data_IF_876063827426
#
_entry.id   IF_876063827426
#
_cell.length_a   1.000
_cell.length_b   1.000
_cell.length_c   1.000
_cell.angle_alpha   90.00
_cell.angle_beta   90.00
_cell.angle_gamma   90.00
#
_symmetry.space_group_name_H-M   'P 1'
#
loop_
_entity.id
_entity.type
_entity.pdbx_description
1 polymer ?
#
# COMPACT_ATOMS: atom_id res chain seq x y z
N UNK A 1 1.91 -36.25 -2.11
CA UNK A 1 0.84 -36.58 -1.74
C UNK A 1 0.43 -37.90 -0.70
N UNK A 2 1.46 -39.13 -0.70
CA UNK A 2 1.35 -39.63 -0.05
C UNK A 2 1.25 -39.70 1.82
N UNK A 3 2.50 -38.14 2.02
CA UNK A 3 2.57 -37.60 3.21
C UNK A 3 1.25 -36.80 4.05
N UNK A 4 0.92 -36.18 3.12
CA UNK A 4 -0.05 -35.67 3.55
C UNK A 4 -1.66 -36.22 3.72
N UNK A 5 -1.66 -37.17 2.89
CA UNK A 5 -3.12 -38.55 3.08
C UNK A 5 -2.52 -38.62 4.60
N UNK A 6 -1.54 -39.09 5.20
CA UNK A 6 -1.21 -40.12 6.41
C UNK A 6 -1.33 -39.25 7.27
N UNK A 7 -1.21 -37.79 7.59
CA UNK A 7 -1.73 -36.97 8.25
C UNK A 7 -2.81 -36.21 8.11
N UNK A 8 -3.55 -37.22 7.53
CA UNK A 8 -4.70 -35.56 7.03
C UNK A 8 -6.20 -36.30 8.17
N UNK A 9 -6.40 -35.75 8.71
CA UNK A 9 -7.76 -36.21 10.18
C UNK A 9 -8.60 -37.16 9.06
N UNK A 10 -9.38 -38.20 10.17
CA UNK A 10 -10.61 -39.28 9.55
C UNK A 10 -11.41 -38.18 9.11
N UNK A 11 -12.71 -38.48 7.98
CA UNK A 11 -13.18 -38.03 7.22
C UNK A 11 -12.86 -36.67 6.26
N UNK A 12 -11.54 -36.22 6.08
CA UNK A 12 -11.42 -35.41 5.33
C UNK A 12 -11.10 -35.75 4.21
N UNK A 13 -11.36 -34.82 3.26
CA UNK A 13 -11.25 -34.91 1.64
C UNK A 13 -9.94 -34.31 1.49
N UNK A 14 -8.94 -35.25 0.60
CA UNK A 14 -8.01 -34.65 -0.15
C UNK A 14 -7.82 -34.44 -1.55
N UNK A 15 -7.49 -33.39 -2.11
CA UNK A 15 -7.70 -33.62 -3.28
C UNK A 15 -6.28 -32.31 -3.72
N UNK A 16 -5.96 -33.29 -5.36
CA UNK A 16 -4.74 -32.08 -5.81
C UNK A 16 -5.46 -31.43 -6.71
N UNK A 17 -4.96 -29.70 -6.51
CA UNK A 17 -6.11 -28.92 -7.16
C UNK A 17 -4.93 -28.60 -8.56
N UNK A 18 -3.67 -28.46 -8.15
CA UNK A 18 -2.89 -28.27 -9.69
C UNK A 18 -1.53 -28.87 -9.53
N UNK A 19 -0.14 -28.93 -9.77
CA UNK A 19 0.74 -29.44 -10.07
C UNK A 19 1.40 -29.59 -8.53
N UNK A 20 1.69 -28.67 -7.86
CA UNK A 20 2.06 -28.76 -6.63
C UNK A 20 1.15 -27.96 -5.49
N UNK A 21 -0.05 -27.71 -5.76
CA UNK A 21 -0.89 -27.62 -4.59
C UNK A 21 -1.73 -28.72 -4.46
N UNK A 22 -2.24 -28.76 -3.43
CA UNK A 22 -2.94 -29.88 -2.39
C UNK A 22 -4.02 -28.71 -1.60
N UNK A 23 -6.05 -29.53 -1.71
CA UNK A 23 -6.15 -28.77 -0.89
C UNK A 23 -7.07 -29.95 0.01
N UNK A 24 -7.13 -29.47 1.02
CA UNK A 24 -7.54 -30.43 2.03
C UNK A 24 -8.74 -29.74 2.91
N UNK A 25 -10.02 -30.70 2.71
CA UNK A 25 -11.03 -29.93 3.48
C UNK A 25 -11.13 -30.87 4.84
N UNK A 26 -11.66 -30.24 5.77
CA UNK A 26 -11.70 -30.35 7.33
C UNK A 26 -13.44 -30.39 7.80
N UNK A 27 -13.92 -31.89 8.03
CA UNK A 27 -15.47 -31.44 8.52
C UNK A 27 -15.36 -30.72 9.92
N UNK A 28 -14.27 -30.60 10.55
CA UNK A 28 -14.84 -30.42 11.79
C UNK A 28 -13.26 -29.36 11.84
N UNK A 29 -13.20 -27.88 12.25
CA UNK A 29 -11.76 -27.15 12.96
C UNK A 29 -11.11 -28.21 13.88
N UNK A 30 -9.89 -28.50 13.88
CA UNK A 30 -8.96 -28.67 15.02
C UNK A 30 -9.07 -28.14 16.20
N UNK A 31 -9.36 -28.23 17.53
CA UNK A 31 -9.12 -28.16 18.76
C UNK A 31 -8.50 -26.70 19.08
N UNK A 32 -7.27 -27.36 18.09
CA UNK A 32 -5.79 -25.73 17.86
C UNK A 32 -5.39 -26.03 16.56
N UNK A 33 -6.12 -24.52 16.02
CA UNK A 33 -5.53 -24.68 14.32
C UNK A 33 -4.24 -24.15 14.29
N UNK A 34 -3.86 -23.65 15.06
CA UNK A 34 -1.87 -22.91 15.09
C UNK A 34 -1.51 -24.42 15.15
N UNK A 35 -1.90 -25.06 16.38
CA UNK A 35 -0.98 -26.03 16.79
C UNK A 35 -0.96 -27.28 15.78
N UNK A 36 -2.05 -27.42 15.07
CA UNK A 36 -2.45 -28.62 13.97
C UNK A 36 -1.54 -28.35 12.85
N UNK A 37 -1.63 -26.63 12.12
CA UNK A 37 -1.38 -26.54 11.48
C UNK A 37 0.29 -26.62 10.99
N UNK A 38 1.12 -26.05 12.18
CA UNK A 38 2.22 -25.70 12.24
C UNK A 38 2.97 -27.52 12.66
N UNK A 39 2.80 -28.06 12.86
CA UNK A 39 2.83 -29.54 13.09
C UNK A 39 2.91 -30.21 11.97
N UNK A 40 1.70 -30.06 11.39
CA UNK A 40 1.16 -30.59 9.64
C UNK A 40 2.12 -29.95 8.80
N UNK A 41 2.70 -28.52 8.67
CA UNK A 41 3.92 -28.02 8.04
C UNK A 41 5.15 -28.61 8.22
N UNK A 42 5.44 -28.50 9.66
CA UNK A 42 6.45 -29.80 9.80
C UNK A 42 6.86 -30.69 9.75
N UNK A 43 5.69 -31.57 9.48
CA UNK A 43 5.96 -32.81 9.04
C UNK A 43 5.98 -33.23 7.44
N UNK A 44 5.59 -32.35 6.51
CA UNK A 44 5.41 -32.19 5.30
C UNK A 44 7.15 -31.83 4.78
N UNK A 45 7.29 -30.45 5.76
CA UNK A 45 8.95 -29.99 5.42
C UNK A 45 10.65 -30.96 5.40
N UNK A 46 9.84 -32.27 7.03
CA UNK A 46 10.91 -33.21 6.65
C UNK A 46 11.56 -33.69 5.45
N UNK A 47 12.60 -34.31 5.06
CA UNK A 47 13.09 -34.02 3.84
C UNK A 47 12.39 -35.48 3.54
N UNK A 48 12.60 -35.35 1.73
CA UNK A 48 12.00 -36.73 1.26
C UNK A 48 13.21 -37.10 0.50
N UNK A 49 13.02 -38.72 0.56
CA UNK A 49 14.33 -39.60 -0.18
C UNK A 49 13.81 -39.90 -1.21
N UNK A 50 14.17 -39.21 -2.50
CA UNK A 50 14.16 -39.21 -3.71
C UNK A 50 15.39 -39.83 -3.96
N UNK A 51 15.03 -41.66 -4.26
CA UNK A 51 16.67 -42.13 -4.83
C UNK A 51 17.59 -42.29 -4.25
N UNK A 52 18.78 -41.53 -4.42
CA UNK A 52 20.15 -41.44 -3.87
C UNK A 52 19.96 -39.95 -2.94
N UNK A 53 19.16 -38.79 -2.83
CA UNK A 53 19.06 -37.56 -2.87
C UNK A 53 17.66 -37.54 -1.51
N UNK A 54 18.36 -36.28 -1.10
CA UNK A 54 17.74 -36.06 0.55
C UNK A 54 16.97 -34.64 0.03
N UNK A 55 15.91 -34.59 -0.61
CA UNK A 55 15.32 -33.09 -0.64
C UNK A 55 14.19 -32.63 0.19
N UNK A 56 14.68 -31.41 0.54
CA UNK A 56 13.66 -30.76 1.10
C UNK A 56 12.72 -29.54 0.74
N UNK A 57 11.57 -29.38 0.82
CA UNK A 57 10.72 -28.39 -0.06
C UNK A 57 10.65 -27.29 0.94
N UNK A 58 9.80 -26.10 0.97
CA UNK A 58 9.32 -25.18 1.39
C UNK A 58 7.78 -25.49 1.36
N UNK A 59 7.15 -25.50 2.56
CA UNK A 59 5.71 -25.52 2.65
C UNK A 59 4.98 -24.30 2.75
N UNK A 60 3.84 -23.92 2.54
CA UNK A 60 3.36 -23.17 2.51
C UNK A 60 1.29 -23.34 2.94
N UNK A 61 1.21 -22.76 4.05
CA UNK A 61 -0.55 -23.33 3.86
C UNK A 61 -1.09 -22.53 4.03
N UNK A 62 -2.33 -22.36 2.92
CA UNK A 62 -3.41 -21.19 3.17
C UNK A 62 -4.88 -21.59 3.85
N UNK A 63 -5.11 -20.86 4.99
CA UNK A 63 -6.23 -21.59 5.26
C UNK A 63 -7.69 -21.07 5.22
N UNK A 64 -8.60 -20.82 4.91
CA UNK A 64 -9.98 -20.49 5.47
C UNK A 64 -10.90 -21.45 6.04
N UNK A 65 -12.03 -20.87 6.70
CA UNK A 65 -12.69 -21.41 7.56
C UNK A 65 -14.67 -20.95 7.04
N UNK A 66 -15.40 -21.77 7.14
CA UNK A 66 -17.01 -20.80 6.87
C UNK A 66 -17.93 -22.32 6.87
N UNK A 67 -18.77 -22.13 6.45
CA UNK A 67 -19.94 -23.09 6.01
C UNK A 67 -20.05 -24.05 4.90
N UNK A 68 -19.67 -25.67 5.23
CA UNK A 68 -19.75 -26.07 4.01
C UNK A 68 -20.32 -25.71 2.61
N UNK A 69 -21.49 -25.31 2.51
CA UNK A 69 -22.10 -24.79 1.31
C UNK A 69 -21.54 -23.35 0.64
N UNK A 70 -20.61 -23.63 0.76
CA UNK A 70 -20.05 -22.26 0.67
C UNK A 70 -18.03 -22.78 -0.02
N UNK A 71 -18.43 -24.22 -0.37
CA UNK A 71 -17.35 -24.56 -0.28
C UNK A 71 -16.20 -23.91 -1.81
N UNK A 72 -16.64 -23.60 -2.88
CA UNK A 72 -15.82 -22.69 -3.98
C UNK A 72 -15.37 -21.24 -3.06
N UNK A 73 -16.07 -20.70 -2.26
CA UNK A 73 -15.52 -19.54 -1.68
C UNK A 73 -14.70 -19.97 -0.68
N UNK A 74 -14.83 -21.04 0.02
CA UNK A 74 -13.36 -21.23 0.57
C UNK A 74 -12.48 -22.05 0.05
N UNK A 75 -12.28 -22.58 -0.95
CA UNK A 75 -11.32 -22.93 -1.90
C UNK A 75 -11.02 -21.77 -2.17
N UNK A 76 -11.37 -20.67 -2.98
CA UNK A 76 -10.63 -19.58 -3.38
C UNK A 76 -10.16 -18.56 -2.20
N UNK A 77 -10.60 -18.57 -0.86
CA UNK A 77 -10.25 -17.82 0.50
C UNK A 77 -9.08 -18.68 0.83
N UNK A 78 -8.84 -20.17 0.74
CA UNK A 78 -7.96 -20.47 0.99
C UNK A 78 -6.28 -19.94 -0.02
N UNK A 79 -6.98 -20.49 -0.99
CA UNK A 79 -5.50 -19.74 -2.41
C UNK A 79 -5.15 -18.57 -2.01
N UNK A 80 -6.14 -17.60 -1.71
CA UNK A 80 -5.72 -16.28 -1.31
C UNK A 80 -4.76 -16.13 -0.55
N UNK A 81 -5.41 -16.94 0.50
CA UNK A 81 -4.47 -16.58 2.27
C UNK A 81 -2.86 -17.56 1.89
N UNK A 82 -3.26 -18.51 0.46
CA UNK A 82 -1.97 -19.11 0.59
C UNK A 82 -0.93 -18.22 -0.55
N UNK A 83 -1.13 -17.46 -1.62
CA UNK A 83 -0.56 -16.67 -2.81
C UNK A 83 -0.06 -15.46 -1.56
N UNK A 84 -0.57 -15.12 -0.50
CA UNK A 84 -0.22 -14.22 0.14
C UNK A 84 0.50 -14.60 1.18
N UNK A 85 0.54 -15.42 2.11
CA UNK A 85 1.63 -16.14 2.66
C UNK A 85 3.35 -16.64 2.19
N UNK A 86 2.82 -17.44 0.39
CA UNK A 86 3.98 -17.38 -0.41
C UNK A 86 4.50 -16.00 -0.65
N UNK A 87 3.81 -14.51 -0.75
CA UNK A 87 4.58 -12.76 -0.65
C UNK A 87 5.02 -12.74 0.42
N UNK A 88 4.50 -13.05 1.37
CA UNK A 88 5.04 -12.32 2.82
C UNK A 88 5.99 -13.47 3.89
N UNK A 89 6.50 -14.67 2.79
CA UNK A 89 7.51 -15.75 3.47
C UNK A 89 6.77 -16.18 4.66
N UNK A 90 5.49 -16.20 4.70
CA UNK A 90 4.90 -16.66 5.76
C UNK A 90 4.17 -18.24 6.21
N UNK A 91 4.60 -19.21 6.23
CA UNK A 91 4.59 -20.14 5.63
C UNK A 91 3.19 -21.05 6.39
N UNK A 92 2.39 -20.13 7.18
CA UNK A 92 1.49 -20.44 7.44
C UNK A 92 0.34 -18.99 7.68
N UNK A 93 -0.68 -19.03 6.78
CA UNK A 93 -2.04 -17.69 6.57
C UNK A 93 -3.24 -18.46 6.98
N UNK A 94 -4.06 -17.56 7.61
CA UNK A 94 -5.54 -17.92 7.82
C UNK A 94 -6.20 -16.77 7.29
N UNK A 95 -7.09 -16.41 5.89
CA UNK A 95 -7.74 -16.11 5.41
C UNK A 95 -8.51 -14.52 6.61
N UNK A 96 -8.20 -13.49 5.88
CA UNK A 96 -8.77 -12.94 6.83
C UNK A 96 -9.84 -11.72 5.82
N UNK A 97 -10.90 -11.84 5.95
CA UNK A 97 -11.74 -11.05 5.25
C UNK A 97 -11.36 -9.53 4.84
N UNK A 98 -10.86 -9.03 6.09
CA UNK A 98 -10.56 -7.35 6.26
C UNK A 98 -9.38 -7.33 5.65
N UNK A 99 -8.41 -8.39 5.48
CA UNK A 99 -7.30 -7.67 4.90
C UNK A 99 -7.26 -8.31 3.51
N UNK A 100 -8.03 -9.37 3.08
CA UNK A 100 -8.22 -9.41 1.58
C UNK A 100 -9.13 -8.11 0.91
N UNK A 101 -10.04 -7.34 1.58
CA UNK A 101 -10.93 -6.18 1.32
C UNK A 101 -9.78 -5.51 1.17
N UNK A 102 -8.68 -4.65 2.12
CA UNK A 102 -7.89 -3.96 2.17
C UNK A 102 -6.72 -4.15 0.84
N UNK A 103 -6.24 -5.40 0.78
CA UNK A 103 -5.45 -5.54 -0.80
C UNK A 103 -6.28 -5.37 -1.72
N UNK A 104 -7.28 -5.86 -2.08
CA UNK A 104 -8.16 -5.07 -2.89
C UNK A 104 -8.86 -4.08 -3.46
N UNK A 105 -8.72 -3.62 -2.30
CA UNK A 105 -9.13 -2.27 -2.81
C UNK A 105 -7.44 -1.30 -3.01
N UNK A 106 -6.51 -1.68 -1.97
CA UNK A 106 -5.15 -1.32 -2.38
C UNK A 106 -4.56 -1.60 -4.00
N UNK A 107 -4.65 -2.55 -4.65
CA UNK A 107 -4.58 -2.89 -6.05
C UNK A 107 -5.39 -1.86 -6.58
N UNK A 108 -6.73 -1.72 -6.73
CA UNK A 108 -7.59 -0.92 -7.51
C UNK A 108 -7.49 0.44 -7.72
N UNK A 109 -7.06 1.16 -6.09
CA UNK A 109 -6.66 2.25 -6.37
C UNK A 109 -5.35 3.00 -7.11
N UNK A 110 -4.29 1.89 -6.81
CA UNK A 110 -2.95 1.64 -7.23
C UNK A 110 -3.54 1.83 -9.01
N UNK A 111 -3.97 0.65 -9.28
CA UNK A 111 -4.33 0.82 -10.86
C UNK A 111 -4.83 1.93 -11.45
N UNK A 112 -5.81 3.02 -10.89
CA UNK A 112 -6.09 3.81 -11.08
C UNK A 112 -5.44 5.32 -10.54
N UNK A 113 -4.63 5.64 -9.75
CA UNK A 113 -4.15 6.65 -9.53
C UNK A 113 -3.15 7.11 -10.63
N UNK A 114 -2.47 6.44 -11.85
CA UNK A 114 -1.68 6.94 -13.17
C UNK A 114 -2.92 7.81 -13.36
N UNK A 115 -3.59 7.22 -14.12
CA UNK A 115 -4.92 8.17 -14.82
C UNK A 115 -5.36 9.52 -14.36
N UNK A 116 -5.70 9.05 -12.61
CA UNK A 116 -6.35 10.02 -11.75
C UNK A 116 -5.47 11.44 -11.83
N UNK A 117 -4.16 11.21 -11.94
CA UNK A 117 -2.98 12.34 -11.80
C UNK A 117 -2.92 12.68 -13.18
N UNK A 118 -3.22 12.20 -14.35
CA UNK A 118 -2.70 12.55 -15.32
C UNK A 118 -4.24 13.44 -15.78
N UNK A 119 -5.61 13.06 -15.11
CA UNK A 119 -6.51 13.42 -15.23
C UNK A 119 -6.88 14.59 -14.45
N UNK A 120 -6.06 14.95 -13.47
CA UNK A 120 -5.91 16.26 -12.70
C UNK A 120 -7.54 15.85 -12.02
N UNK A 121 -7.57 14.42 -11.54
CA UNK A 121 -8.87 14.35 -10.74
C UNK A 121 -8.51 14.29 -9.40
N UNK A 122 -6.91 14.65 -8.71
CA UNK A 122 -6.72 14.84 -7.58
C UNK A 122 -6.64 16.11 -7.48
N UNK A 123 -7.03 16.91 -6.49
CA UNK A 123 -7.77 18.23 -6.18
C UNK A 123 -6.81 18.69 -4.52
N UNK A 124 -6.89 19.85 -4.51
CA UNK A 124 -5.85 20.62 -3.13
C UNK A 124 -6.95 20.98 -2.26
N UNK A 125 -6.63 20.51 -1.32
CA UNK A 125 -7.18 21.69 0.38
C UNK A 125 -6.33 22.49 0.75
N UNK A 126 -6.59 23.64 1.10
CA UNK A 126 -5.38 24.47 2.18
C UNK A 126 -6.20 24.52 3.46
N UNK A 127 -5.17 24.08 4.36
CA UNK A 127 -5.50 24.37 6.04
C UNK A 127 -4.44 25.42 6.67
N UNK A 128 -5.32 26.67 7.38
CA UNK A 128 -4.90 27.97 7.55
C UNK A 128 -3.78 27.56 8.81
N UNK A 129 -2.30 28.65 8.72
CA UNK A 129 -1.47 28.73 9.29
C UNK A 129 -1.80 29.97 9.96
N UNK A 130 -2.04 30.09 11.36
CA UNK A 130 -2.18 31.13 12.02
C UNK A 130 -1.21 31.88 13.16
N UNK A 131 -0.76 33.06 12.98
CA UNK A 131 0.94 33.20 13.62
C UNK A 131 0.25 33.40 15.01
N UNK A 132 0.47 32.92 15.80
CA UNK A 132 -0.05 32.37 17.84
C UNK A 132 0.70 34.04 18.37
N UNK A 133 1.37 34.97 17.67
CA UNK A 133 2.17 35.60 18.65
C UNK A 133 0.83 36.84 17.89
N UNK A 134 0.38 37.35 16.94
CA UNK A 134 -0.53 38.56 16.36
C UNK A 134 -2.10 38.10 15.81
N UNK A 135 -2.07 36.76 16.09
CA UNK A 135 -3.26 36.08 16.05
C UNK A 135 -4.01 36.42 14.29
N UNK A 136 -3.14 36.46 13.59
CA UNK A 136 -3.31 36.56 12.17
C UNK A 136 -2.82 35.56 11.17
N UNK A 137 -3.64 35.17 9.85
CA UNK A 137 -3.04 34.59 9.05
C UNK A 137 -1.79 34.84 8.49
N UNK A 138 -0.94 33.79 8.32
CA UNK A 138 0.50 33.29 7.85
C UNK A 138 0.83 32.91 6.47
N UNK A 139 0.02 31.71 6.85
CA UNK A 139 -0.11 30.96 5.44
C UNK A 139 -1.57 30.26 5.39
N UNK A 140 -1.07 29.03 4.45
CA UNK A 140 -1.70 27.53 4.26
C UNK A 140 -0.69 26.54 4.04
N UNK A 141 -1.07 25.05 4.45
CA UNK A 141 -0.60 23.95 4.20
C UNK A 141 -1.20 23.15 3.11
N UNK A 142 -1.01 22.95 1.67
CA UNK A 142 -1.65 22.67 0.73
C UNK A 142 -1.84 20.74 0.92
N UNK A 143 -2.71 20.47 1.16
CA UNK A 143 -3.25 19.17 1.50
C UNK A 143 -3.79 18.44 0.41
N UNK A 144 -3.26 17.26 0.27
CA UNK A 144 -3.49 16.95 -1.66
C UNK A 144 -5.18 16.10 -1.47
N UNK A 145 -5.67 15.80 -1.92
CA UNK A 145 -7.24 15.35 -2.15
C UNK A 145 -7.32 14.01 -3.02
N UNK A 146 -8.06 12.98 -3.43
CA UNK A 146 -8.30 12.26 -4.10
C UNK A 146 -9.83 11.89 -4.01
N UNK A 147 -10.58 12.51 -4.67
CA UNK A 147 -12.29 12.12 -4.64
C UNK A 147 -12.43 11.83 -5.43
N UNK A 148 -12.69 10.39 -5.04
CA UNK A 148 -13.00 8.94 -6.32
C UNK A 148 -14.48 8.63 -5.81
N UNK A 149 -15.23 8.44 -7.18
CA UNK A 149 -16.63 8.29 -7.70
C UNK A 149 -17.19 6.87 -6.52
N UNK A 150 -16.50 5.55 -6.72
CA UNK A 150 -17.12 4.72 -5.92
C UNK A 150 -16.27 4.51 -4.42
N UNK A 151 -14.98 5.12 -4.31
CA UNK A 151 -14.23 4.91 -3.24
C UNK A 151 -14.62 6.30 -2.12
N UNK A 152 -15.51 6.92 -2.39
CA UNK A 152 -15.35 8.61 -1.74
C UNK A 152 -13.97 8.91 -2.07
N UNK A 153 -13.77 9.90 -0.68
CA UNK A 153 -12.34 10.76 -0.56
C UNK A 153 -11.35 9.43 0.07
N UNK A 154 -10.20 9.17 -0.86
CA UNK A 154 -9.17 8.19 -0.56
C UNK A 154 -8.36 8.94 -0.12
N UNK A 155 -7.73 8.91 1.22
CA UNK A 155 -6.82 9.08 2.19
C UNK A 155 -5.79 9.32 1.59
N UNK A 156 -4.44 10.77 1.64
CA UNK A 156 -3.37 10.31 1.42
C UNK A 156 -2.12 9.41 1.86
N UNK A 157 -2.93 8.59 3.10
CA UNK A 157 -2.20 7.55 4.01
C UNK A 157 -2.20 6.48 2.94
N UNK A 158 -3.57 6.33 2.12
CA UNK A 158 -3.40 5.17 1.06
C UNK A 158 -2.68 5.45 -0.29
N UNK A 159 -2.93 6.41 -0.93
CA UNK A 159 -2.52 6.59 -2.32
C UNK A 159 -0.91 7.15 -2.41
N UNK A 160 -0.74 8.08 -1.28
CA UNK A 160 1.22 8.54 -1.70
C UNK A 160 2.03 7.52 -1.40
N UNK A 161 2.00 6.50 -0.76
CA UNK A 161 2.94 5.06 -0.69
C UNK A 161 2.56 4.35 -1.83
N UNK A 162 1.48 4.48 -2.49
CA UNK A 162 1.50 3.98 -3.68
C UNK A 162 2.21 4.72 -4.81
N UNK A 163 1.99 6.10 -4.88
CA UNK A 163 2.95 6.90 -5.73
C UNK A 163 3.89 6.66 -5.57
N UNK A 164 4.64 6.97 -4.41
CA UNK A 164 5.68 6.54 -4.29
C UNK A 164 6.57 4.80 -5.26
N UNK A 165 5.97 3.84 -4.51
CA UNK A 165 5.56 2.04 -4.96
C UNK A 165 5.94 2.47 -6.89
N UNK A 166 4.85 2.93 -6.88
CA UNK A 166 4.65 3.42 -8.49
C UNK A 166 5.43 4.38 -9.38
N UNK A 167 6.52 5.21 -8.71
CA UNK A 167 7.44 6.30 -9.35
C UNK A 167 6.26 7.40 -10.01
N UNK A 168 5.45 7.82 -9.68
CA UNK A 168 4.50 8.43 -9.95
C UNK A 168 3.94 9.56 -8.74
N UNK A 169 5.60 9.99 -7.39
CA UNK A 169 5.41 10.63 -6.66
C UNK A 169 5.81 12.10 -7.21
N UNK A 170 6.64 12.14 -8.30
CA UNK A 170 7.51 13.34 -8.79
C UNK A 170 5.86 14.16 -10.15
N UNK A 171 5.35 12.99 -10.56
CA UNK A 171 3.77 13.73 -11.19
C UNK A 171 3.06 14.28 -10.39
N UNK A 172 2.99 13.22 -9.51
CA UNK A 172 1.79 14.11 -8.60
C UNK A 172 2.07 15.51 -7.51
N UNK A 173 3.31 15.25 -7.15
CA UNK A 173 4.19 16.51 -6.69
C UNK A 173 3.81 17.88 -7.31
N UNK A 174 4.28 17.50 -8.95
CA UNK A 174 4.24 18.23 -9.87
C UNK A 174 2.55 19.12 -9.89
N UNK A 175 1.95 18.16 -9.86
CA UNK A 175 0.49 18.57 -10.09
C UNK A 175 0.05 19.14 -8.86
N UNK A 176 0.75 18.96 -7.69
CA UNK A 176 0.03 19.97 -6.23
C UNK A 176 0.89 21.42 -6.05
N UNK A 177 2.29 21.12 -7.21
CA UNK A 177 2.68 22.61 -6.77
C UNK A 177 2.37 23.24 -7.82
N UNK A 178 2.15 23.19 -8.99
CA UNK A 178 0.65 24.02 -10.21
C UNK A 178 -0.32 24.03 -9.39
N UNK A 179 -1.20 23.51 -8.87
CA UNK A 179 -2.21 23.83 -8.14
C UNK A 179 -2.45 24.95 -6.97
N UNK A 180 -0.76 24.88 -6.00
CA UNK A 180 -0.46 25.31 -5.23
C UNK A 180 -0.06 26.61 -5.82
N UNK A 181 0.47 26.92 -6.24
CA UNK A 181 1.27 27.83 -7.06
C UNK A 181 0.09 28.71 -7.86
N UNK A 182 -0.93 28.65 -8.48
CA UNK A 182 -1.89 28.84 -9.14
C UNK A 182 -2.89 29.74 -8.21
N UNK A 183 -3.25 29.31 -6.80
CA UNK A 183 -4.17 29.36 -5.90
C UNK A 183 -3.31 30.79 -5.15
N UNK A 184 -2.02 30.54 -4.76
CA UNK A 184 -1.50 31.24 -3.89
C UNK A 184 -1.49 32.53 -4.77
N UNK A 185 -0.94 32.76 -6.34
CA UNK A 185 -1.21 34.01 -7.12
C UNK A 185 -2.77 34.79 -7.26
N UNK A 186 -3.31 34.02 -7.14
CA UNK A 186 -4.89 34.21 -6.84
C UNK A 186 -4.92 35.57 -5.05
N UNK A 187 -4.69 34.19 -4.43
CA UNK A 187 -4.39 35.09 -3.02
C UNK A 187 -3.50 36.07 -2.52
N UNK A 188 -2.66 36.33 -3.67
CA UNK A 188 -1.52 37.55 -3.73
C UNK A 188 -2.30 38.89 -3.44
N UNK A 189 -3.37 38.77 -4.48
CA UNK A 189 -4.54 40.25 -4.49
C UNK A 189 -4.84 40.59 -3.21
N UNK A 190 -4.71 39.49 -1.94
CA UNK A 190 -5.98 40.21 -1.22
C UNK A 190 -4.85 39.97 0.30
N UNK A 191 -3.85 39.12 0.10
CA UNK A 191 -2.86 38.86 0.90
C UNK A 191 -1.05 38.75 0.38
N UNK A 192 -0.80 39.74 0.23
CA UNK A 192 1.04 39.51 -0.41
C UNK A 192 1.80 38.66 0.07
N UNK A 193 1.58 38.90 1.19
CA UNK A 193 2.87 38.24 2.37
C UNK A 193 2.16 36.66 2.56
N UNK A 194 1.45 36.10 2.00
CA UNK A 194 0.81 34.75 2.61
C UNK A 194 2.05 33.88 1.98
N UNK A 195 2.20 32.54 2.66
CA UNK A 195 2.81 31.62 2.27
C UNK A 195 2.32 30.52 2.14
N UNK A 196 2.64 29.43 0.90
CA UNK A 196 2.43 28.51 1.00
C UNK A 196 3.02 27.31 1.30
N UNK A 197 2.49 26.37 2.49
CA UNK A 197 3.68 25.11 2.13
C UNK A 197 2.92 24.01 1.77
N UNK A 198 4.08 23.21 1.13
CA UNK A 198 3.80 21.95 0.14
C UNK A 198 4.94 20.82 1.01
N UNK A 199 4.03 19.64 0.92
CA UNK A 199 4.64 18.76 1.36
C UNK A 199 5.58 17.82 0.23
N UNK A 200 6.60 17.49 0.61
CA UNK A 200 7.85 17.03 -0.42
C UNK A 200 8.29 15.14 -0.03
N UNK A 201 7.97 14.57 -0.74
CA UNK A 201 8.23 13.22 -0.45
C UNK A 201 9.78 13.03 -0.63
N UNK A 202 10.56 12.51 0.19
CA UNK A 202 11.91 11.76 0.48
C UNK A 202 12.61 11.56 -1.25
N UNK A 203 11.49 10.80 -1.67
CA UNK A 203 11.67 10.25 -3.25
C UNK A 203 11.78 11.71 -4.32
N UNK A 204 11.23 12.46 -4.08
CA UNK A 204 10.91 13.70 -5.02
C UNK A 204 12.67 14.62 -4.45
N UNK A 205 13.38 14.56 -3.08
CA UNK A 205 13.63 15.44 -2.87
C UNK A 205 15.19 14.88 -3.71
N UNK A 206 15.60 13.65 -4.46
CA UNK A 206 16.33 12.90 -4.94
C UNK A 206 16.52 13.41 -6.49
N UNK A 207 15.40 14.19 -6.99
CA UNK A 207 15.37 14.14 -8.30
C UNK A 207 15.68 15.61 -8.38
N UNK A 208 17.12 15.85 -9.38
CA UNK A 208 17.63 16.79 -9.40
C UNK A 208 16.94 18.01 -10.39
N UNK A 209 16.09 17.33 -11.28
CA UNK A 209 14.93 18.27 -11.37
C UNK A 209 13.92 19.06 -10.95
N UNK A 210 13.89 18.71 -9.16
CA UNK A 210 13.06 19.52 -8.54
C UNK A 210 13.07 20.76 -8.24
N UNK A 211 14.41 21.17 -8.36
CA UNK A 211 14.05 22.50 -7.92
C UNK A 211 14.37 23.67 -9.43
N UNK A 212 14.97 23.26 -10.55
CA UNK A 212 14.43 23.74 -11.53
C UNK A 212 12.65 24.27 -11.61
N UNK A 213 11.92 22.48 -11.63
CA UNK A 213 10.82 22.71 -11.44
C UNK A 213 9.68 23.57 -11.30
N UNK A 214 10.17 23.80 -9.02
CA UNK A 214 9.98 24.24 -8.42
C UNK A 214 9.95 25.95 -9.08
N UNK A 215 11.35 26.46 -9.39
CA UNK A 215 11.86 27.94 -9.90
C UNK A 215 10.83 28.12 -11.34
N UNK A 216 10.78 27.46 -12.09
CA UNK A 216 9.51 27.47 -13.37
C UNK A 216 8.12 27.50 -12.74
N UNK A 217 7.68 27.36 -11.87
CA UNK A 217 6.10 27.19 -11.59
C UNK A 217 6.26 28.44 -10.43
N UNK A 218 7.15 28.84 -10.53
CA UNK A 218 7.19 30.11 -9.01
C UNK A 218 7.22 31.30 -10.04
N UNK A 219 8.22 31.33 -10.84
CA UNK A 219 8.19 32.26 -12.20
C UNK A 219 7.22 32.31 -13.22
N UNK A 220 6.35 31.56 -13.59
CA UNK A 220 5.33 31.40 -14.15
C UNK A 220 4.17 31.76 -13.52
N UNK A 221 3.80 31.60 -12.18
CA UNK A 221 2.78 32.07 -11.18
C UNK A 221 2.85 33.91 -11.06
N UNK A 222 4.28 33.97 -11.17
CA UNK A 222 4.63 36.14 -10.67
C UNK A 222 4.44 36.00 -9.11
N UNK A 223 5.17 34.79 -8.57
CA UNK A 223 5.11 34.12 -7.07
C UNK A 223 7.00 35.09 -6.82
N UNK A 224 6.78 35.38 -5.55
CA UNK A 224 8.36 35.64 -4.89
C UNK A 224 8.59 34.15 -4.31
N UNK A 225 10.22 33.45 -4.35
CA UNK A 225 10.53 32.37 -3.69
C UNK A 225 10.02 32.31 -2.51
N UNK A 226 10.43 33.25 -1.48
CA UNK A 226 9.89 33.64 -0.20
C UNK A 226 8.40 33.27 0.41
N UNK A 227 7.30 33.07 -1.13
CA UNK A 227 6.07 32.80 -0.51
C UNK A 227 5.73 31.27 -0.75
N UNK A 228 6.58 30.44 -0.77
CA UNK A 228 6.35 28.96 -1.09
C UNK A 228 7.60 28.93 0.07
N UNK A 229 6.89 27.69 0.68
CA UNK A 229 7.67 26.64 1.58
C UNK A 229 7.76 24.90 1.48
N UNK A 230 8.69 24.38 1.68
CA UNK A 230 8.16 23.02 1.25
C UNK A 230 8.87 22.24 2.63
N UNK A 231 7.79 21.47 3.20
CA UNK A 231 8.03 20.56 4.21
C UNK A 231 8.58 19.39 3.90
N UNK A 232 9.31 18.91 4.21
CA UNK A 232 10.12 17.39 4.03
C UNK A 232 9.86 17.17 5.68
N UNK A 233 9.17 15.60 5.58
CA UNK A 233 9.14 14.88 6.82
C UNK A 233 10.98 14.27 7.66
N UNK A 234 11.08 14.28 8.69
CA UNK A 234 12.12 13.74 9.49
C UNK A 234 13.40 12.57 8.74
N UNK A 235 12.10 11.95 8.47
CA UNK A 235 12.90 10.45 7.64
C UNK A 235 14.30 10.42 6.84
N UNK A 236 13.80 11.78 6.13
CA UNK A 236 14.76 12.44 4.67
C UNK A 236 16.14 12.69 5.58
N UNK A 237 16.10 13.29 6.93
CA UNK A 237 17.45 13.63 7.36
C UNK A 237 18.48 13.37 7.70
N UNK A 238 18.17 11.83 7.81
CA UNK A 238 18.38 10.83 8.85
C UNK A 238 19.13 9.60 7.96
N UNK A 239 18.50 9.41 6.84
CA UNK A 239 19.03 8.58 5.51
C UNK A 239 20.63 9.32 4.95
N UNK A 240 20.60 10.59 4.74
CA UNK A 240 21.63 10.97 4.13
C UNK A 240 23.03 12.08 4.96
N UNK A 241 22.93 11.34 6.87
CA UNK A 241 23.91 12.15 7.70
C UNK A 241 25.01 11.28 7.50
N UNK A 242 25.32 10.36 6.43
CA UNK A 242 26.65 9.83 6.46
C UNK A 242 26.88 10.22 5.18
N UNK A 243 26.73 10.94 4.33
CA UNK A 243 27.73 11.46 2.74
C UNK A 243 27.62 13.29 3.41
#
# INVERSE_FOLDING_TARGET
ARRLQRLAPPQSLLCRVAADDFALLLPELPLSLDTWSRNLQQELMTPYQVEEHRIQIPVFLGIAHGKAKDAERLLSHAEAALAQGKRQQQHCTLFDPALDAKLKRRQLIAAQLPLAIKSAELTAVYQPIICTHSNRLHGAELLCRWPHPEFGMISPDEFIPLAEELGLIGQLGQLMLELGCAQLARWQVAAPDLVLSINLSPLQFRDPELCPQIFACIERHGLAPWQLELEITEGVLMENADE
#
